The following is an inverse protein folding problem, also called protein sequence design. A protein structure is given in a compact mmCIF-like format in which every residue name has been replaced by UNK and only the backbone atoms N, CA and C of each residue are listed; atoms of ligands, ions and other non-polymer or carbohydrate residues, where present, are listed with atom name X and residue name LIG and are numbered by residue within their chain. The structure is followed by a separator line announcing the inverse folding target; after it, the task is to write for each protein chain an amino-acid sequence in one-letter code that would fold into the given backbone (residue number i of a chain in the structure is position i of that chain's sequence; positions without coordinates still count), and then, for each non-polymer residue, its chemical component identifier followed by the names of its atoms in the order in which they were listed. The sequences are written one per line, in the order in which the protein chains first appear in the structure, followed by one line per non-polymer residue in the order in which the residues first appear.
data_IF_547261030101
#
_entry.id   IF_547261030101
#
_cell.length_a   1.000
_cell.length_b   1.000
_cell.length_c   1.000
_cell.angle_alpha   90.00
_cell.angle_beta   90.00
_cell.angle_gamma   90.00
#
_symmetry.space_group_name_H-M   'P 1'
#
loop_
_entity.id
_entity.type
_entity.pdbx_description
1 polymer ?
#
# COMPACT_ATOMS: atom_id res chain seq x y z
N UNK A 1 6.44 3.46 -12.50
CA UNK A 1 4.91 3.81 -12.18
C UNK A 1 4.73 3.17 -10.48
N UNK A 2 3.68 4.03 -9.13
CA UNK A 2 3.03 3.86 -8.19
C UNK A 2 3.06 2.06 -8.33
N UNK A 3 2.52 1.35 -8.83
CA UNK A 3 2.27 -0.22 -8.84
C UNK A 3 3.53 -1.16 -9.33
N UNK A 4 4.39 -0.42 -9.93
CA UNK A 4 5.75 -1.25 -10.44
C UNK A 4 6.78 -1.08 -9.00
N UNK A 5 6.89 -0.05 -8.42
CA UNK A 5 7.33 0.24 -6.76
C UNK A 5 6.36 -0.62 -5.73
N UNK A 6 5.43 -0.80 -5.78
CA UNK A 6 5.06 -1.50 -4.95
C UNK A 6 6.10 -3.09 -4.61
N UNK A 7 6.11 -3.63 -6.53
CA UNK A 7 6.90 -5.20 -6.66
C UNK A 7 8.17 -5.24 -5.59
N UNK A 8 8.72 -3.57 -6.11
CA UNK A 8 10.41 -3.42 -5.60
C UNK A 8 10.63 -3.37 -4.45
N UNK A 9 9.83 -2.18 -3.95
CA UNK A 9 10.22 -1.93 -2.50
C UNK A 9 8.44 -1.31 -1.84
N UNK A 10 8.03 -2.54 -1.56
CA UNK A 10 6.39 -2.49 -0.62
C UNK A 10 6.73 -1.76 0.74
N UNK A 11 7.77 -1.66 1.33
CA UNK A 11 7.38 -1.07 2.37
C UNK A 11 8.04 0.25 2.53
N UNK A 12 8.54 1.11 1.45
CA UNK A 12 9.36 2.37 1.46
C UNK A 12 9.47 2.77 0.57
N UNK A 13 9.86 4.16 0.28
CA UNK A 13 9.64 4.57 -0.96
C UNK A 13 8.46 5.43 -1.39
N UNK A 14 7.95 6.14 -2.31
CA UNK A 14 7.12 6.86 -2.77
C UNK A 14 5.98 7.05 -1.90
N UNK A 15 5.09 7.66 -1.82
CA UNK A 15 3.53 7.59 -1.07
C UNK A 15 3.98 7.46 0.55
N UNK A 16 4.83 7.66 1.54
CA UNK A 16 4.96 6.71 2.51
C UNK A 16 4.43 5.59 2.64
N UNK A 17 4.92 4.50 2.23
CA UNK A 17 4.12 3.18 2.89
C UNK A 17 3.71 3.06 4.24
N UNK A 18 2.82 2.83 5.47
CA UNK A 18 2.65 3.18 6.38
C UNK A 18 1.67 1.64 6.63
N UNK A 19 2.43 0.97 8.10
CA UNK A 19 1.46 -0.20 8.02
C UNK A 19 0.17 0.05 8.74
N UNK A 20 -0.40 -0.61 8.91
CA UNK A 20 -1.74 -0.67 9.57
C UNK A 20 -1.74 -1.52 10.56
N UNK A 21 -2.92 -0.91 11.35
CA UNK A 21 -3.34 -1.34 12.80
C UNK A 21 -4.35 -2.13 13.11
N UNK A 22 -4.44 -3.08 14.17
CA UNK A 22 -5.90 -3.54 14.43
C UNK A 22 -6.41 -4.87 13.60
N UNK A 23 -7.85 -4.34 13.42
CA UNK A 23 -8.36 -5.21 12.16
C UNK A 23 -7.80 -5.52 11.33
N UNK A 24 -6.48 -4.54 10.88
CA UNK A 24 -5.84 -4.03 9.02
C UNK A 24 -4.35 -4.71 9.30
N UNK A 25 -4.00 -5.31 10.89
CA UNK A 25 -2.35 -5.74 10.78
C UNK A 25 -2.08 -6.63 9.98
N UNK A 26 -1.01 -6.01 9.43
CA UNK A 26 -0.47 -7.08 7.95
C UNK A 26 -0.57 -6.21 6.69
N UNK A 27 -1.39 -5.43 6.21
CA UNK A 27 -2.17 -4.54 5.55
C UNK A 27 -1.29 -3.21 5.79
N UNK A 28 -0.92 -2.93 4.74
CA UNK A 28 0.14 -1.35 4.09
C UNK A 28 -0.64 -0.39 3.62
N UNK A 29 -0.40 0.82 3.62
CA UNK A 29 -1.34 1.66 3.09
C UNK A 29 -0.08 2.85 2.50
N UNK A 30 -0.55 3.15 1.23
CA UNK A 30 0.70 4.49 0.48
C UNK A 30 -0.61 5.42 -0.18
N UNK A 31 -0.13 6.46 0.23
CA UNK A 31 -0.76 7.99 -0.73
C UNK A 31 -0.27 7.79 -1.91
N UNK A 32 -1.48 7.77 -2.60
CA UNK A 32 -1.12 8.41 -4.29
C UNK A 32 -1.26 9.54 -4.20
N UNK A 33 -2.21 10.39 -3.40
CA UNK A 33 -2.12 11.86 -3.79
C UNK A 33 -2.76 12.51 -2.18
N UNK A 34 -3.11 13.82 -2.09
CA UNK A 34 -3.27 14.02 -0.66
C UNK A 34 -4.61 13.69 -0.23
N UNK A 35 -5.83 12.69 -0.92
CA UNK A 35 -6.95 12.48 -0.54
C UNK A 35 -6.90 10.71 -0.66
N UNK A 36 -6.02 10.28 -1.73
CA UNK A 36 -6.56 9.14 -1.89
C UNK A 36 -5.66 8.15 -1.38
N UNK A 37 -5.71 6.92 -0.84
CA UNK A 37 -4.89 6.14 -0.27
C UNK A 37 -4.85 4.38 -1.14
N UNK A 38 -3.84 3.91 -1.17
CA UNK A 38 -3.44 2.55 -2.07
C UNK A 38 -3.65 1.82 -0.47
N UNK A 39 -4.88 0.77 -0.66
CA UNK A 39 -4.75 -0.63 0.46
C UNK A 39 -4.01 -1.61 0.23
N UNK A 40 -2.98 -2.33 0.51
CA UNK A 40 -2.40 -3.67 -0.27
C UNK A 40 -1.54 -4.49 0.87
N UNK A 41 -1.75 -5.29 0.80
CA UNK A 41 -0.99 -6.08 1.28
C UNK A 41 -0.02 -7.43 0.73
N UNK A 42 1.18 -7.56 1.31
CA UNK A 42 2.47 -8.01 0.68
C UNK A 42 2.34 -10.23 1.06
N UNK A 43 2.52 -10.70 0.32
CA UNK A 43 2.94 -11.94 0.65
C UNK A 43 3.75 -12.08 -0.27
N UNK A 44 4.01 -13.68 -0.04
CA UNK A 44 5.52 -13.99 -0.38
C UNK A 44 5.77 -14.02 -2.02
N UNK A 45 4.56 -14.25 -2.70
CA UNK A 45 4.64 -14.14 -4.23
C UNK A 45 4.46 -13.07 -5.01
N UNK A 46 3.40 -12.16 -4.10
CA UNK A 46 2.48 -11.42 -4.47
C UNK A 46 2.76 -10.11 -3.74
N UNK A 47 1.82 -8.76 -4.74
CA UNK A 47 1.21 -8.00 -3.90
C UNK A 47 -0.24 -7.70 -4.23
N UNK A 48 -0.99 -7.77 -3.02
CA UNK A 48 -2.30 -7.56 -3.26
C UNK A 48 -2.82 -6.59 -2.71
N UNK A 49 -3.66 -5.71 -3.59
CA UNK A 49 -4.19 -4.28 -3.97
C UNK A 49 -6.08 -4.80 -3.48
N UNK A 50 -6.13 -4.30 -2.83
CA UNK A 50 -7.24 -4.15 -2.01
C UNK A 50 -8.46 -3.11 -2.61
N UNK A 51 -8.31 -1.78 -2.07
CA UNK A 51 -8.68 -0.93 -2.22
C UNK A 51 -7.51 0.70 -2.59
N UNK A 52 -8.61 0.95 -3.71
CA UNK A 52 -8.01 2.59 -4.30
C UNK A 52 -9.30 3.33 -4.41
N UNK A 53 -9.57 3.95 -2.94
CA UNK A 53 -10.81 4.97 -3.55
C UNK A 53 -10.28 5.62 -2.24
N UNK A 54 -10.43 6.99 -2.65
CA UNK A 54 -10.46 8.09 -2.03
C UNK A 54 -11.20 8.33 -0.49
N UNK A 55 -10.84 9.06 0.52
CA UNK A 55 -12.35 9.19 1.43
C UNK A 55 -12.81 10.85 0.58
#
# INVERSE_FOLDING_TARGET
MLLEELTEHPFSGTGKPEPLKHSLSGMWSRRINKEHRLIYEVLETAVVVHHAKGH
#
